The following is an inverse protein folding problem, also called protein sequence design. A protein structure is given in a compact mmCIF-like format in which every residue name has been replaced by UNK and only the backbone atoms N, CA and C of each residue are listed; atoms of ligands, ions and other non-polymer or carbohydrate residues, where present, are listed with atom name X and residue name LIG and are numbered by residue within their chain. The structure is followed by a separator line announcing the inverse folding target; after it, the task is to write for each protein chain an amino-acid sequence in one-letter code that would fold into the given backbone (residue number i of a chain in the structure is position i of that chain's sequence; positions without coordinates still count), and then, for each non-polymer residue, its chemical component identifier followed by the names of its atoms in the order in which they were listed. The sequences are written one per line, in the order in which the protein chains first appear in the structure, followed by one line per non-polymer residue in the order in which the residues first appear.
data_IF_684915916028
#
_entry.id   IF_684915916028
#
_cell.length_a   1.000
_cell.length_b   1.000
_cell.length_c   1.000
_cell.angle_alpha   90.00
_cell.angle_beta   90.00
_cell.angle_gamma   90.00
#
_symmetry.space_group_name_H-M   'P 1'
#
loop_
_entity.id
_entity.type
_entity.pdbx_description
1 polymer ?
#
# COMPACT_ATOMS: atom_id res chain seq x y z
N UNK A 1 7.31 8.09 3.72
CA UNK A 1 6.50 8.69 2.94
C UNK A 1 6.78 9.63 1.66
N UNK A 2 7.68 10.25 2.08
CA UNK A 2 9.08 11.00 0.39
C UNK A 2 9.01 10.19 -0.41
N UNK A 3 9.43 8.99 -0.13
CA UNK A 3 10.12 7.81 -0.81
C UNK A 3 8.89 7.75 -1.95
N UNK A 4 7.89 7.52 -1.93
CA UNK A 4 6.74 7.42 -2.71
C UNK A 4 6.47 7.70 -3.43
N UNK A 5 6.15 9.21 -2.86
CA UNK A 5 6.21 10.63 -3.57
C UNK A 5 6.97 11.20 -4.90
N UNK A 6 8.31 10.78 -4.30
CA UNK A 6 9.80 11.28 -5.06
C UNK A 6 9.76 9.92 -6.71
N UNK A 7 9.44 9.13 -6.04
CA UNK A 7 9.14 7.90 -7.17
C UNK A 7 8.06 8.17 -7.94
N UNK A 8 6.89 9.12 -7.61
CA UNK A 8 6.23 9.33 -8.78
C UNK A 8 6.05 10.53 -9.50
N UNK A 9 7.32 11.49 -8.71
CA UNK A 9 8.20 12.45 -9.70
C UNK A 9 8.80 12.11 -11.20
N UNK A 10 9.51 10.90 -10.26
CA UNK A 10 10.70 10.50 -11.01
C UNK A 10 9.89 9.91 -12.26
N UNK A 11 9.12 9.27 -12.25
CA UNK A 11 8.22 9.19 -13.27
C UNK A 11 7.22 9.68 -14.33
N UNK A 12 7.38 11.06 -13.54
CA UNK A 12 6.49 12.00 -14.79
C UNK A 12 4.87 12.33 -14.07
N UNK A 13 4.88 12.11 -12.64
CA UNK A 13 3.49 12.50 -12.31
C UNK A 13 3.49 13.64 -11.69
N UNK A 14 3.33 14.46 -11.15
CA UNK A 14 3.46 15.77 -10.52
C UNK A 14 1.72 15.77 -9.54
N UNK A 15 2.32 16.49 -8.49
CA UNK A 15 1.85 17.12 -7.39
C UNK A 15 1.10 15.66 -6.65
N UNK A 16 1.89 14.73 -6.21
CA UNK A 16 1.53 13.54 -5.39
C UNK A 16 1.14 13.88 -3.98
N UNK A 17 -0.04 13.19 -3.36
CA UNK A 17 -0.51 13.13 -2.26
C UNK A 17 -0.79 12.08 -1.79
N UNK A 18 0.39 11.59 -1.17
CA UNK A 18 0.25 10.75 -0.42
C UNK A 18 -0.09 10.26 1.02
N UNK A 19 -0.61 9.44 1.69
CA UNK A 19 -1.44 9.26 3.12
C UNK A 19 -1.28 8.11 3.34
N UNK A 20 -1.46 7.30 4.67
CA UNK A 20 -1.24 6.15 5.24
C UNK A 20 -2.22 5.63 6.07
N UNK A 21 -3.17 4.69 6.34
CA UNK A 21 -4.08 4.07 7.10
C UNK A 21 -3.69 2.68 7.77
N UNK A 22 -3.43 2.97 9.29
CA UNK A 22 -3.63 1.69 9.77
C UNK A 22 -4.65 0.74 10.56
N UNK A 23 -5.06 -0.03 9.78
CA UNK A 23 -6.16 -0.59 10.02
C UNK A 23 -5.90 -1.80 10.81
N UNK A 24 -6.68 -2.17 11.46
CA UNK A 24 -6.84 -3.47 12.45
C UNK A 24 -7.72 -4.48 12.45
N UNK A 25 -7.51 -5.82 11.83
CA UNK A 25 -8.82 -6.35 11.93
C UNK A 25 -8.26 -7.82 13.10
N UNK A 26 -9.90 -7.94 13.73
CA UNK A 26 -9.85 -9.55 14.42
C UNK A 26 -9.67 -10.44 14.02
N UNK A 27 -9.57 -11.41 14.02
CA UNK A 27 -9.92 -12.51 13.29
C UNK A 27 -10.14 -13.81 14.22
N UNK A 28 -11.26 -14.62 13.74
CA UNK A 28 -11.65 -15.65 14.85
C UNK A 28 -10.68 -17.31 15.24
N UNK A 29 -10.18 -17.18 14.52
CA UNK A 29 -9.01 -18.03 14.04
C UNK A 29 -7.77 -17.91 13.58
N UNK A 30 -6.45 -18.63 13.93
CA UNK A 30 -5.68 -18.15 13.77
C UNK A 30 -5.50 -18.56 11.87
N UNK A 31 -6.03 -19.23 11.53
CA UNK A 31 -6.23 -19.64 10.05
C UNK A 31 -6.77 -18.64 9.28
N UNK A 32 -7.79 -18.10 9.84
CA UNK A 32 -8.32 -16.66 9.35
C UNK A 32 -7.30 -15.83 8.69
N UNK A 33 -6.35 -15.41 9.94
CA UNK A 33 -5.52 -14.11 9.79
C UNK A 33 -4.37 -14.61 9.06
N UNK A 34 -3.93 -16.08 8.63
CA UNK A 34 -3.04 -16.20 7.85
C UNK A 34 -3.81 -16.47 6.10
N UNK A 35 -5.03 -16.63 6.42
CA UNK A 35 -5.38 -16.51 5.27
C UNK A 35 -5.65 -15.32 4.54
N UNK A 36 -5.99 -14.41 5.41
CA UNK A 36 -6.00 -12.90 5.05
C UNK A 36 -4.37 -12.17 4.12
N UNK A 37 -3.75 -12.41 4.79
CA UNK A 37 -2.00 -12.53 4.52
C UNK A 37 -1.95 -13.09 3.21
N UNK A 38 -2.57 -14.11 3.36
CA UNK A 38 -2.66 -15.27 1.58
C UNK A 38 -3.06 -14.01 0.73
N UNK A 39 -4.55 -13.72 0.83
CA UNK A 39 -5.29 -12.97 0.16
C UNK A 39 -4.49 -11.62 -0.92
N UNK A 40 -4.13 -10.85 0.31
CA UNK A 40 -3.22 -9.72 -0.31
C UNK A 40 -1.79 -10.10 -0.88
N UNK A 41 -1.76 -11.33 -1.01
CA UNK A 41 -0.64 -11.61 -1.98
C UNK A 41 0.86 -11.69 -1.47
N UNK A 42 1.05 -11.75 0.13
CA UNK A 42 2.08 -11.79 0.96
C UNK A 42 2.03 -13.38 1.00
N UNK A 43 2.49 -14.37 0.23
CA UNK A 43 3.10 -15.61 -0.31
C UNK A 43 4.25 -15.85 -1.00
N UNK A 44 5.10 -14.55 -1.53
CA UNK A 44 5.77 -14.81 -2.07
C UNK A 44 7.25 -14.98 -1.13
N UNK A 45 7.80 -16.58 -1.49
CA UNK A 45 8.55 -17.24 -1.40
C UNK A 45 10.07 -17.01 -1.78
N UNK A 46 10.71 -16.01 -1.75
CA UNK A 46 12.23 -15.55 -2.25
C UNK A 46 12.56 -17.02 -2.19
N UNK A 47 12.71 -18.07 -1.85
CA UNK A 47 13.18 -18.84 -1.92
C UNK A 47 12.50 -20.34 -1.73
N UNK A 48 12.58 -21.26 -3.25
CA UNK A 48 11.72 -22.27 -3.25
C UNK A 48 11.87 -23.27 -2.60
N UNK A 49 13.34 -23.60 -2.12
CA UNK A 49 13.65 -24.20 -0.93
C UNK A 49 12.95 -25.10 0.27
N UNK A 50 12.39 -23.54 0.61
CA UNK A 50 11.67 -23.54 1.96
C UNK A 50 10.24 -25.30 1.81
N UNK A 51 10.71 -25.55 3.51
CA UNK A 51 9.89 -27.09 3.32
C UNK A 51 8.83 -26.19 3.96
N UNK A 52 7.72 -27.32 3.95
CA UNK A 52 6.59 -27.06 4.11
C UNK A 52 6.72 -27.17 6.30
N UNK A 53 5.89 -26.63 6.97
CA UNK A 53 5.95 -26.30 8.14
C UNK A 53 5.63 -27.75 8.84
N UNK A 54 5.98 -28.34 9.65
CA UNK A 54 5.74 -29.58 10.54
C UNK A 54 4.58 -28.86 11.37
N UNK A 55 3.89 -30.17 12.12
CA UNK A 55 2.46 -29.70 12.52
C UNK A 55 2.94 -29.41 14.19
N UNK A 56 3.98 -29.42 14.39
CA UNK A 56 4.51 -28.66 15.82
C UNK A 56 5.13 -27.64 15.67
N UNK A 57 5.62 -26.79 14.31
CA UNK A 57 5.82 -25.67 14.49
C UNK A 57 4.94 -24.78 13.82
N UNK A 58 4.06 -25.61 13.19
CA UNK A 58 2.28 -24.84 12.86
C UNK A 58 1.78 -24.76 14.00
N UNK A 59 1.72 -26.03 15.54
CA UNK A 59 1.34 -25.38 16.88
C UNK A 59 1.88 -24.31 17.30
N UNK A 60 3.09 -24.36 17.13
CA UNK A 60 4.61 -23.60 17.79
C UNK A 60 3.75 -21.85 18.36
N UNK A 61 3.58 -22.14 16.24
CA UNK A 61 3.33 -20.51 15.73
C UNK A 61 1.67 -20.20 16.41
N UNK A 62 0.73 -21.08 16.56
CA UNK A 62 -0.25 -20.44 16.79
C UNK A 62 -0.78 -20.41 18.12
N UNK A 63 0.57 -20.97 19.23
CA UNK A 63 0.53 -20.94 20.91
C UNK A 63 1.44 -19.20 21.20
N UNK A 64 2.44 -19.28 20.21
CA UNK A 64 3.45 -17.68 20.50
C UNK A 64 2.59 -16.63 19.81
N UNK A 65 1.30 -16.88 18.53
CA UNK A 65 0.88 -15.79 18.21
C UNK A 65 0.44 -14.76 19.33
N UNK A 66 0.06 -13.27 18.98
CA UNK A 66 -0.43 -12.78 20.11
C UNK A 66 -2.18 -12.84 19.80
N UNK A 67 -2.97 -12.74 20.96
CA UNK A 67 -4.27 -12.21 20.82
C UNK A 67 -4.51 -11.39 21.96
N UNK A 68 -5.75 -10.65 21.30
CA UNK A 68 -6.21 -9.50 21.79
C UNK A 68 -7.10 -9.97 23.21
N UNK A 69 -7.71 -8.76 23.82
CA UNK A 69 -8.26 -8.79 25.19
C UNK A 69 -9.63 -9.87 24.94
N UNK A 70 -10.22 -9.78 23.70
CA UNK A 70 -11.31 -10.12 23.12
C UNK A 70 -10.82 -11.87 22.61
N UNK A 71 -9.90 -12.38 23.42
CA UNK A 71 -9.17 -13.58 22.43
C UNK A 71 -9.12 -14.28 20.68
N UNK A 72 -9.31 -12.83 20.30
CA UNK A 72 -9.08 -13.07 18.76
C UNK A 72 -7.91 -12.85 18.21
N UNK A 73 -7.47 -13.09 17.01
CA UNK A 73 -6.40 -12.62 16.20
C UNK A 73 -5.97 -11.34 15.76
N UNK A 74 -5.33 -10.46 16.21
CA UNK A 74 -5.20 -9.40 15.59
C UNK A 74 -4.57 -8.86 14.47
N UNK A 75 -4.36 -8.40 13.43
CA UNK A 75 -3.70 -8.30 12.48
C UNK A 75 -3.84 -6.92 11.56
N UNK A 76 -2.81 -5.99 11.84
CA UNK A 76 -2.09 -4.66 11.03
C UNK A 76 -2.20 -4.49 10.13
N UNK A 77 -2.96 -4.08 9.41
CA UNK A 77 -2.69 -3.56 7.96
C UNK A 77 -2.34 -2.35 7.45
N UNK A 78 -1.23 -1.62 7.07
CA UNK A 78 -0.50 -0.34 6.68
C UNK A 78 -1.06 -0.28 5.19
N UNK A 79 -2.02 0.58 5.00
CA UNK A 79 -2.14 0.44 3.73
C UNK A 79 -1.85 2.18 3.42
N UNK A 80 -0.88 2.23 2.07
CA UNK A 80 -0.34 3.30 1.48
C UNK A 80 -1.24 3.75 0.40
N UNK A 81 -1.69 4.71 -0.08
CA UNK A 81 -2.44 5.42 -1.26
C UNK A 81 -1.82 6.83 -1.22
N UNK A 82 -2.49 7.05 -2.58
CA UNK A 82 -2.15 7.99 -3.11
C UNK A 82 -2.32 9.09 -4.30
N UNK A 83 -2.69 10.23 -4.95
CA UNK A 83 -2.83 10.54 -5.94
C UNK A 83 -2.28 10.86 -6.34
N UNK A 84 -2.19 11.52 -8.11
CA UNK A 84 -0.77 12.51 -8.33
C UNK A 84 -1.66 12.12 -9.67
N UNK A 85 -1.17 13.79 -10.81
CA UNK A 85 -1.77 14.05 -12.46
C UNK A 85 -0.80 13.87 -12.67
N UNK A 86 -0.90 12.99 -14.20
CA UNK A 86 -0.45 13.17 -14.90
C UNK A 86 0.57 14.27 -15.91
N UNK A 87 2.10 14.24 -15.90
CA UNK A 87 2.24 15.59 -16.26
C UNK A 87 2.01 15.54 -18.13
N UNK A 88 0.95 16.84 -18.30
CA UNK A 88 0.72 17.20 -19.74
C UNK A 88 1.97 17.49 -19.80
N UNK A 89 2.83 17.17 -20.95
CA UNK A 89 3.92 17.47 -22.25
C UNK A 89 3.50 18.16 -22.70
N UNK A 90 3.56 19.54 -22.77
CA UNK A 90 2.94 20.59 -23.61
C UNK A 90 4.10 20.58 -24.82
N UNK A 91 4.05 19.80 -26.03
CA UNK A 91 5.20 19.95 -27.05
C UNK A 91 4.90 21.38 -27.89
N UNK A 92 6.44 21.46 -27.99
CA UNK A 92 7.21 22.83 -28.08
C UNK A 92 6.78 23.92 -29.12
N UNK A 93 4.67 23.80 -29.34
CA UNK A 93 4.65 25.17 -30.31
C UNK A 93 3.51 26.34 -29.38
N UNK A 94 3.00 25.71 -28.43
CA UNK A 94 1.79 26.70 -27.78
C UNK A 94 2.41 27.90 -26.91
N UNK A 95 3.65 27.86 -27.09
CA UNK A 95 4.37 29.01 -26.52
C UNK A 95 3.84 31.03 -26.55
N UNK A 96 2.61 30.72 -26.82
CA UNK A 96 1.75 31.75 -26.48
C UNK A 96 0.03 31.85 -25.32
N UNK A 97 0.48 31.47 -24.34
CA UNK A 97 -0.85 31.65 -23.71
C UNK A 97 -0.70 33.43 -23.68
N UNK A 98 -1.38 34.32 -24.19
CA UNK A 98 -1.59 35.54 -23.67
C UNK A 98 -3.24 35.56 -23.81
N UNK A 99 -3.52 36.22 -22.24
CA UNK A 99 -4.27 36.36 -21.86
C UNK A 99 -5.08 38.29 -22.05
N UNK A 100 -5.99 38.17 -23.22
CA UNK A 100 -6.00 39.29 -23.55
C UNK A 100 -6.48 40.22 -22.63
N UNK A 101 -6.29 41.60 -22.21
CA UNK A 101 -6.99 42.31 -21.33
C UNK A 101 -7.67 43.13 -22.19
N UNK A 102 -8.96 43.18 -21.78
CA UNK A 102 -10.17 43.49 -22.65
C UNK A 102 -10.55 45.05 -22.02
N UNK A 103 -9.69 46.18 -22.36
CA UNK A 103 -10.64 47.39 -21.58
C UNK A 103 -11.84 47.70 -22.39
N UNK A 104 -13.06 48.14 -21.14
CA UNK A 104 -14.06 48.40 -20.98
C UNK A 104 -14.32 49.66 -21.84
N UNK A 105 -14.59 49.88 -22.50
CA UNK A 105 -15.61 51.50 -23.21
C UNK A 105 -16.82 51.41 -22.54
#
# INVERSE_FOLDING_TARGET
MHHYGDMLNDVNFVDPVMDVENITLKFNSFFDAVNSIRKIGANVLLDTSTKPLSKIEVNTLISSFPKSSDNKYPLTYEVIYGTAWAKKTMSHDDSKVVIPIKEKK
#
